data_IF_273988402132
#
_entry.id   IF_273988402132
#
_cell.length_a   1.000
_cell.length_b   1.000
_cell.length_c   1.000
_cell.angle_alpha   90.00
_cell.angle_beta   90.00
_cell.angle_gamma   90.00
#
_symmetry.space_group_name_H-M   'P 1'
#
loop_
_entity.id
_entity.type
_entity.pdbx_description
1 polymer ?
#
# COMPACT_ATOMS: atom_id res chain seq x y z
N UNK A 1 -8.17 -31.18 -12.84
CA UNK A 1 -6.90 -30.27 -12.12
C UNK A 1 -7.42 -28.94 -12.36
N UNK A 2 -7.68 -28.13 -11.37
CA UNK A 2 -7.85 -26.75 -11.28
C UNK A 2 -6.75 -25.79 -11.32
N UNK A 3 -6.73 -25.30 -12.28
CA UNK A 3 -5.84 -23.63 -12.29
C UNK A 3 -6.52 -22.88 -11.63
N UNK A 4 -6.00 -22.20 -10.49
CA UNK A 4 -6.53 -21.39 -9.91
C UNK A 4 -6.03 -19.98 -10.66
N UNK A 5 -6.84 -19.48 -11.44
CA UNK A 5 -6.86 -17.61 -11.24
C UNK A 5 -6.96 -17.16 -9.62
N UNK A 6 -5.50 -17.06 -9.67
CA UNK A 6 -5.55 -15.45 -8.38
C UNK A 6 -5.89 -14.80 -9.27
N UNK A 7 -5.78 -13.40 -7.96
CA UNK A 7 -6.60 -12.17 -8.49
C UNK A 7 -5.54 -11.06 -9.55
N UNK A 8 -5.77 -11.19 -10.77
CA UNK A 8 -4.93 -10.75 -11.57
C UNK A 8 -4.94 -9.17 -11.12
N UNK A 9 -3.58 -8.31 -10.71
CA UNK A 9 -3.42 -6.99 -10.38
C UNK A 9 -4.00 -6.11 -11.84
N UNK A 10 -5.50 -5.50 -11.96
CA UNK A 10 -5.77 -5.34 -12.80
C UNK A 10 -4.57 -3.79 -13.45
N UNK A 11 -4.85 -3.58 -15.23
CA UNK A 11 -3.57 -3.31 -15.01
C UNK A 11 -4.13 -1.76 -14.85
N UNK A 12 -3.06 -0.84 -13.92
CA UNK A 12 -3.63 0.51 -14.10
C UNK A 12 -2.37 1.18 -14.42
N UNK A 13 -2.71 1.45 -15.92
CA UNK A 13 -2.01 2.44 -16.62
C UNK A 13 -2.14 3.72 -15.81
N UNK A 14 -0.74 4.03 -15.42
CA UNK A 14 -0.74 5.84 -14.45
C UNK A 14 0.67 6.36 -15.53
N UNK A 15 0.28 6.45 -16.87
CA UNK A 15 0.28 7.47 -17.82
C UNK A 15 -0.46 8.52 -18.51
N UNK A 16 -1.62 8.48 -18.11
CA UNK A 16 -2.44 10.11 -18.62
C UNK A 16 -2.71 10.63 -17.07
N UNK A 17 -1.88 11.84 -16.75
CA UNK A 17 -3.13 12.36 -15.86
C UNK A 17 -4.02 13.84 -17.07
N UNK A 18 -4.89 13.31 -17.95
CA UNK A 18 -5.49 14.32 -18.73
C UNK A 18 -6.91 13.63 -18.86
N UNK A 19 -8.02 14.39 -17.72
CA UNK A 19 -9.56 14.62 -18.08
C UNK A 19 -10.25 13.95 -19.31
N UNK A 20 -11.21 13.41 -18.58
CA UNK A 20 -12.08 12.36 -19.09
C UNK A 20 -11.66 11.02 -18.98
N UNK A 21 -12.21 10.06 -17.50
CA UNK A 21 -12.47 8.67 -17.40
C UNK A 21 -13.69 9.00 -16.94
N UNK A 22 -14.69 8.20 -17.71
CA UNK A 22 -15.81 8.27 -17.16
C UNK A 22 -16.20 7.54 -15.49
N UNK A 23 -16.73 8.61 -15.26
CA UNK A 23 -16.80 8.62 -13.48
C UNK A 23 -17.39 7.68 -12.69
N UNK A 24 -18.64 6.79 -13.60
CA UNK A 24 -19.85 5.75 -13.40
C UNK A 24 -19.04 4.48 -12.85
N UNK A 25 -17.65 3.82 -13.10
CA UNK A 25 -17.80 2.51 -12.92
C UNK A 25 -17.07 1.55 -11.42
N UNK A 26 -17.11 2.92 -10.60
CA UNK A 26 -16.58 2.12 -9.09
C UNK A 26 -16.88 2.52 -8.05
N UNK A 27 -18.15 3.57 -7.84
CA UNK A 27 -18.88 4.04 -6.68
C UNK A 27 -19.53 3.03 -6.40
N UNK A 28 -20.18 2.25 -7.08
CA UNK A 28 -21.51 1.16 -6.74
C UNK A 28 -21.14 -0.08 -5.86
N UNK A 29 -19.93 -0.24 -5.88
CA UNK A 29 -19.60 -1.01 -4.36
C UNK A 29 -18.77 -0.62 -3.29
N UNK A 30 -19.12 0.35 -2.88
CA UNK A 30 -18.67 0.48 -1.31
C UNK A 30 -19.32 -0.47 -0.31
N UNK A 31 -18.86 -1.07 0.81
CA UNK A 31 -19.84 -1.94 1.42
C UNK A 31 -20.19 -0.38 2.65
N UNK A 32 -21.38 -0.48 3.09
CA UNK A 32 -22.20 0.19 3.69
C UNK A 32 -21.26 1.11 5.25
N UNK A 33 -20.49 0.12 5.38
CA UNK A 33 -19.29 0.14 6.34
C UNK A 33 -18.26 1.24 6.10
N UNK A 34 -17.99 1.41 4.93
CA UNK A 34 -16.84 2.29 4.43
C UNK A 34 -17.41 3.69 4.26
N UNK A 35 -18.77 3.62 4.04
CA UNK A 35 -19.43 5.13 3.29
C UNK A 35 -19.95 5.26 4.59
N UNK A 36 -20.14 4.81 6.04
CA UNK A 36 -20.59 5.31 7.70
C UNK A 36 -19.43 5.05 8.27
N UNK A 37 -18.06 5.11 7.60
CA UNK A 37 -16.95 5.74 7.94
C UNK A 37 -16.71 7.07 7.46
N UNK A 38 -17.02 7.52 6.21
CA UNK A 38 -16.93 8.59 6.02
C UNK A 38 -17.93 9.67 5.99
N UNK A 39 -19.02 9.32 6.66
CA UNK A 39 -20.13 10.25 6.67
C UNK A 39 -20.06 10.82 8.16
N UNK A 40 -19.07 10.50 9.07
CA UNK A 40 -18.81 11.27 10.67
C UNK A 40 -18.02 11.62 10.69
N UNK A 41 -16.91 12.02 9.53
CA UNK A 41 -15.80 12.89 9.29
C UNK A 41 -16.20 14.39 8.99
N UNK A 42 -16.26 15.15 9.67
CA UNK A 42 -16.52 16.48 9.06
C UNK A 42 -15.35 17.68 9.31
N UNK A 43 -14.20 17.05 9.70
CA UNK A 43 -12.76 17.15 9.76
C UNK A 43 -11.60 16.78 9.04
N UNK A 44 -11.12 17.25 7.90
CA UNK A 44 -9.76 16.54 7.13
C UNK A 44 -8.61 15.72 8.00
N UNK A 45 -8.18 16.10 9.19
CA UNK A 45 -7.40 16.07 9.89
C UNK A 45 -7.97 14.45 10.64
N UNK A 46 -9.22 14.42 10.59
CA UNK A 46 -9.86 13.12 11.45
C UNK A 46 -9.58 11.51 10.76
N UNK A 47 -10.21 11.80 9.06
CA UNK A 47 -10.40 11.26 8.21
C UNK A 47 -8.63 10.89 7.92
N UNK A 48 -7.88 11.45 7.51
CA UNK A 48 -6.39 10.43 7.93
C UNK A 48 -6.23 9.35 8.59
N UNK A 49 -6.32 9.80 10.01
CA UNK A 49 -6.19 8.72 10.94
C UNK A 49 -7.16 7.51 10.61
N UNK A 50 -8.43 7.50 10.84
CA UNK A 50 -9.18 6.54 10.04
C UNK A 50 -9.16 5.99 9.26
N UNK A 51 -8.00 6.38 8.22
CA UNK A 51 -7.89 5.76 6.72
C UNK A 51 -6.77 4.78 7.29
N UNK A 52 -6.05 5.20 7.85
CA UNK A 52 -4.43 5.10 8.54
C UNK A 52 -4.82 3.78 9.24
N UNK A 53 -5.58 3.72 10.32
CA UNK A 53 -6.23 2.68 11.83
C UNK A 53 -6.86 1.72 10.23
N UNK A 54 -7.89 2.17 9.88
CA UNK A 54 -8.51 1.33 8.50
C UNK A 54 -7.13 -0.04 8.07
N UNK A 55 -6.86 0.73 7.15
CA UNK A 55 -5.52 0.24 6.60
C UNK A 55 -4.79 -0.86 7.25
N UNK A 56 -4.20 -0.29 8.71
CA UNK A 56 -3.36 -0.80 9.48
C UNK A 56 -4.59 -2.41 9.92
N UNK A 57 -5.84 -2.31 10.47
CA UNK A 57 -6.89 -3.57 10.47
C UNK A 57 -6.42 -4.39 9.30
N UNK A 58 -6.66 -3.87 8.10
CA UNK A 58 -6.75 -4.74 6.79
C UNK A 58 -5.31 -5.34 6.64
N UNK A 59 -4.48 -4.88 7.11
CA UNK A 59 -2.79 -5.39 7.05
C UNK A 59 -2.72 -6.52 7.57
N UNK A 60 -3.39 -6.62 8.62
CA UNK A 60 -3.45 -7.90 9.55
C UNK A 60 -4.41 -9.18 8.97
N UNK A 61 -5.24 -8.69 8.28
CA UNK A 61 -6.10 -9.81 7.63
C UNK A 61 -6.06 -10.20 6.05
N UNK A 62 -5.55 -11.31 5.70
CA UNK A 62 -5.61 -11.36 3.99
C UNK A 62 -6.79 -11.31 3.44
N UNK A 63 -7.86 -11.45 3.97
CA UNK A 63 -9.35 -11.76 3.78
C UNK A 63 -9.91 -10.17 3.15
N UNK A 64 -9.12 -9.36 4.07
CA UNK A 64 -10.04 -8.05 3.78
C UNK A 64 -9.21 -6.70 2.16
N UNK A 65 -8.50 -7.78 1.56
CA UNK A 65 -7.19 -7.18 0.73
C UNK A 65 -8.36 -6.13 -0.25
N UNK A 66 -9.38 -6.84 -0.50
CA UNK A 66 -10.07 -6.14 -1.35
C UNK A 66 -10.75 -4.97 -0.77
N UNK A 67 -11.16 -4.76 0.15
CA UNK A 67 -11.47 -3.49 0.98
C UNK A 67 -10.23 -2.35 1.05
N UNK A 68 -9.22 -3.18 1.19
CA UNK A 68 -7.57 -2.02 0.87
C UNK A 68 -7.70 -1.37 -0.37
N UNK A 69 -8.09 -2.36 -1.33
CA UNK A 69 -7.89 -1.69 -2.40
C UNK A 69 -8.82 -0.81 -2.78
N UNK A 70 -10.17 -0.66 -2.13
CA UNK A 70 -11.04 0.40 -2.08
C UNK A 70 -10.44 1.49 -1.44
N UNK A 71 -10.19 1.40 -0.55
CA UNK A 71 -9.51 2.28 0.41
C UNK A 71 -8.48 3.50 -0.20
N UNK A 72 -7.70 2.39 -1.01
CA UNK A 72 -6.58 2.70 -1.93
C UNK A 72 -7.18 3.71 -3.12
N UNK A 73 -8.12 3.41 -3.70
CA UNK A 73 -9.36 4.39 -4.95
C UNK A 73 -9.93 5.67 -3.89
N UNK A 74 -10.26 5.36 -2.95
CA UNK A 74 -10.77 6.35 -1.68
C UNK A 74 -9.80 7.88 -1.89
N UNK A 75 -8.56 7.20 -1.20
CA UNK A 75 -7.47 7.94 -1.42
C UNK A 75 -6.99 8.75 -2.29
N UNK A 76 -6.59 8.03 -3.39
CA UNK A 76 -6.52 8.81 -4.88
C UNK A 76 -7.55 9.70 -5.13
N UNK A 77 -8.98 9.54 -5.04
CA UNK A 77 -9.90 10.45 -5.01
C UNK A 77 -10.22 11.70 -4.37
N UNK A 78 -9.47 11.47 -3.06
CA UNK A 78 -9.94 12.47 -1.92
C UNK A 78 -8.65 13.10 -1.99
N UNK A 79 -7.37 12.96 -2.50
CA UNK A 79 -6.25 13.88 -3.30
C UNK A 79 -5.46 13.57 -1.61
N UNK A 80 -5.44 12.50 -0.94
CA UNK A 80 -4.16 12.27 0.27
C UNK A 80 -3.48 11.94 -0.31
N UNK A 81 -3.00 11.20 -1.57
CA UNK A 81 -1.93 10.70 -2.23
C UNK A 81 -0.42 11.14 -1.86
N UNK A 82 -0.76 12.48 -1.53
CA UNK A 82 0.96 13.08 -1.31
C UNK A 82 1.10 12.82 0.43
N UNK A 83 0.69 12.50 1.29
CA UNK A 83 0.40 12.00 2.74
C UNK A 83 1.51 10.61 2.96
N UNK A 84 2.73 11.53 3.30
CA UNK A 84 3.63 9.93 3.52
C UNK A 84 3.05 8.99 4.54
N UNK A 85 2.17 9.22 5.79
CA UNK A 85 1.68 8.18 6.20
C UNK A 85 1.23 7.57 6.23
N UNK A 86 0.20 8.16 5.01
CA UNK A 86 -1.07 7.14 4.37
C UNK A 86 -0.09 6.29 3.48
N UNK A 87 0.32 6.70 2.59
CA UNK A 87 1.28 6.10 1.40
C UNK A 87 2.19 4.76 2.49
N UNK A 88 2.85 5.46 3.23
CA UNK A 88 3.23 4.34 4.03
C UNK A 88 2.64 2.98 4.79
N UNK A 89 0.97 3.49 5.06
CA UNK A 89 0.18 2.59 5.45
C UNK A 89 -0.51 1.88 4.69
N UNK A 90 -0.56 1.92 2.88
CA UNK A 90 -0.99 1.33 1.87
C UNK A 90 0.14 0.67 1.31
N UNK A 91 1.76 0.83 1.39
CA UNK A 91 2.61 0.16 1.23
C UNK A 91 3.04 -1.38 1.93
N UNK A 92 2.47 -1.16 3.56
CA UNK A 92 2.38 -1.93 4.22
C UNK A 92 1.29 -3.08 4.60
N UNK A 93 0.71 -2.41 3.80
CA UNK A 93 -0.85 -3.20 3.64
C UNK A 93 -0.33 -4.22 2.48
N UNK A 94 -0.17 -3.38 1.57
CA UNK A 94 -0.07 -4.17 0.21
C UNK A 94 1.15 -5.25 0.32
N UNK A 95 2.20 -4.81 1.17
CA UNK A 95 3.48 -5.60 1.49
C UNK A 95 3.40 -6.99 2.44
N UNK A 96 2.61 -6.76 3.51
CA UNK A 96 1.87 -7.78 4.25
C UNK A 96 1.29 -8.63 3.44
N UNK A 97 0.43 -8.14 2.55
CA UNK A 97 -0.91 -9.25 2.04
C UNK A 97 0.23 -9.65 0.54
N UNK A 98 1.24 -9.72 0.59
CA UNK A 98 2.41 -10.30 -0.52
C UNK A 98 1.98 -9.74 -1.93
N UNK A 99 1.51 -8.70 -2.09
CA UNK A 99 1.23 -7.82 -3.60
C UNK A 99 2.05 -7.17 -3.17
N UNK A 100 3.44 -7.20 -3.23
CA UNK A 100 4.87 -6.57 -3.67
C UNK A 100 5.07 -5.63 -4.28
N UNK A 101 4.61 -6.09 -5.60
CA UNK A 101 4.20 -5.23 -6.86
C UNK A 101 3.54 -4.05 -6.82
N UNK A 102 2.29 -4.33 -6.24
CA UNK A 102 1.35 -2.95 -6.06
C UNK A 102 1.93 -2.13 -4.50
N UNK A 103 2.25 -2.78 -4.01
CA UNK A 103 3.36 -2.01 -2.54
C UNK A 103 4.89 -1.24 -3.75
N UNK A 104 5.55 -1.77 -4.29
CA UNK A 104 6.09 -1.05 -4.93
C UNK A 104 6.03 -0.29 -5.82
N UNK A 105 4.68 0.10 -6.68
CA UNK A 105 4.62 1.08 -7.37
C UNK A 105 3.97 2.42 -6.86
N UNK A 106 3.65 2.19 -5.53
CA UNK A 106 3.16 2.94 -4.82
C UNK A 106 4.01 3.60 -4.32
N UNK A 107 5.49 3.10 -4.01
CA UNK A 107 7.05 3.46 -3.54
C UNK A 107 7.16 4.53 -4.93
N UNK A 108 7.61 3.88 -5.79
CA UNK A 108 8.07 4.41 -6.85
C UNK A 108 7.07 5.81 -7.32
N UNK A 109 6.18 5.83 -7.50
CA UNK A 109 5.18 7.20 -7.36
C UNK A 109 5.57 8.48 -6.04
N UNK A 110 5.95 7.39 -5.14
CA UNK A 110 5.82 8.44 -3.81
C UNK A 110 7.56 9.86 -4.14
N UNK A 111 7.04 10.58 -4.46
CA UNK A 111 8.03 11.92 -4.60
C UNK A 111 8.51 11.88 -2.86
N UNK A 112 8.24 11.70 -1.95
CA UNK A 112 8.53 11.69 -0.23
C UNK A 112 8.77 10.34 0.41
N UNK A 113 9.79 10.18 0.30
CA UNK A 113 9.98 8.64 0.81
C UNK A 113 10.89 8.97 1.92
N UNK A 114 10.86 8.27 3.33
CA UNK A 114 11.24 8.47 4.26
C UNK A 114 11.90 7.28 4.40
N UNK A 115 12.85 7.15 6.08
CA UNK A 115 13.70 5.93 6.17
C UNK A 115 12.45 4.82 6.62
N UNK A 116 11.11 5.20 7.13
CA UNK A 116 10.46 4.17 7.09
C UNK A 116 9.79 3.68 6.11
N UNK A 117 9.76 4.23 4.81
CA UNK A 117 8.84 3.86 3.60
C UNK A 117 9.93 2.48 3.38
N UNK A 118 11.34 2.63 3.41
CA UNK A 118 12.61 1.91 3.06
C UNK A 118 12.31 0.66 3.58
N UNK A 119 12.52 1.30 4.67
CA UNK A 119 11.79 0.06 5.89
C UNK A 119 10.60 -1.00 5.58
N UNK A 120 9.53 -0.69 5.15
CA UNK A 120 8.42 -1.39 5.38
C UNK A 120 8.32 -2.27 3.76
N UNK A 121 9.08 -1.70 2.74
CA UNK A 121 9.50 -2.31 1.71
C UNK A 121 10.54 -3.38 1.64
N UNK A 122 11.76 -3.17 2.09
CA UNK A 122 12.33 -3.97 2.72
C UNK A 122 12.06 -5.23 3.48
N UNK A 123 11.69 -4.89 4.46
CA UNK A 123 10.97 -6.21 4.95
C UNK A 123 10.03 -7.02 4.43
N UNK A 124 8.91 -6.20 3.68
CA UNK A 124 8.17 -7.00 3.12
C UNK A 124 9.09 -7.84 1.61
N UNK A 125 9.90 -7.49 1.23
CA UNK A 125 10.71 -8.41 0.67
C UNK A 125 11.44 -9.59 1.25
N UNK A 126 11.76 -9.14 2.02
CA UNK A 126 12.63 -10.39 2.97
C UNK A 126 11.16 -10.97 3.41
N UNK A 127 10.01 -10.64 4.39
CA UNK A 127 9.41 -11.53 4.37
C UNK A 127 9.06 -12.51 3.66
N UNK A 128 8.61 -12.32 2.65
CA UNK A 128 8.78 -13.51 1.25
C UNK A 128 9.74 -13.52 0.07
N UNK A 129 11.17 -14.25 1.14
CA UNK A 129 12.35 -14.45 0.57
C UNK A 129 12.75 -13.96 -0.81
N UNK A 130 12.16 -12.78 -1.36
CA UNK A 130 12.84 -11.78 -2.31
C UNK A 130 14.31 -11.30 -1.60
N UNK A 131 14.91 -12.19 -1.31
CA UNK A 131 17.04 -11.61 -0.33
C UNK A 131 17.02 -10.61 -2.06
N UNK A 132 17.34 -11.11 -3.23
CA UNK A 132 17.82 -10.50 -3.97
C UNK A 132 17.24 -8.75 -4.35
N UNK A 133 15.67 -8.57 -4.30
CA UNK A 133 14.95 -7.27 -4.65
C UNK A 133 15.39 -6.83 -2.67
N UNK A 134 15.06 -7.17 -2.10
CA UNK A 134 15.82 -6.78 -0.59
C UNK A 134 16.88 -6.05 -0.90
N UNK A 135 17.86 -7.06 -0.95
CA UNK A 135 19.40 -6.25 -1.26
C UNK A 135 19.70 -5.22 -2.06
N UNK A 136 18.97 -5.23 -3.54
CA UNK A 136 19.05 -3.92 -4.54
C UNK A 136 18.45 -2.96 -3.79
N UNK A 137 16.94 -2.92 -2.85
CA UNK A 137 16.98 -1.64 -2.32
C UNK A 137 17.35 -1.50 -1.07
N UNK A 138 18.27 -1.79 -0.39
CA UNK A 138 18.84 -1.72 0.59
C UNK A 138 20.64 -1.04 0.46
N UNK A 139 20.57 -1.33 -1.10
CA UNK A 139 21.67 -0.49 -1.26
C UNK A 139 21.36 0.58 -1.85
N UNK A 140 20.23 0.83 -2.49
CA UNK A 140 19.53 2.19 -2.66
C UNK A 140 19.56 3.55 -1.60
N UNK A 141 18.85 2.51 -0.61
CA UNK A 141 18.66 3.64 0.25
C UNK A 141 19.49 4.22 0.95
N UNK A 142 18.89 6.11 1.21
CA UNK A 142 19.85 7.06 1.05
C UNK A 142 20.67 6.73 2.30
N UNK A 143 19.27 6.28 3.91
CA UNK A 143 19.89 6.38 5.34
C UNK A 143 19.91 5.00 5.72
N UNK A 144 20.75 4.01 6.07
CA UNK A 144 20.66 2.89 6.55
C UNK A 144 20.58 2.88 8.15
N UNK A 145 19.99 2.64 8.82
CA UNK A 145 19.46 2.71 10.42
C UNK A 145 19.84 1.32 10.56
N UNK A 146 19.68 1.18 12.28
CA UNK A 146 19.59 -0.39 13.37
C UNK A 146 18.86 -1.25 12.28
N UNK A 147 17.43 -0.89 12.07
CA UNK A 147 16.17 -1.17 11.32
C UNK A 147 16.47 -1.84 10.18
N UNK A 148 17.07 -1.27 9.10
CA UNK A 148 17.37 -1.76 8.13
C UNK A 148 18.62 -2.81 7.80
N UNK A 149 19.61 -2.94 8.79
CA UNK A 149 20.46 -3.80 8.81
C UNK A 149 19.99 -5.01 9.61
N UNK A 150 18.92 -4.93 10.68
CA UNK A 150 18.75 -6.30 11.52
C UNK A 150 17.42 -6.63 10.64
N UNK A 151 17.13 -5.85 9.35
CA UNK A 151 16.10 -6.84 8.58
C UNK A 151 16.76 -7.49 7.29
N UNK A 152 18.07 -7.05 7.20
CA UNK A 152 18.62 -7.79 6.64
C UNK A 152 19.49 -9.28 6.85
N UNK A 153 19.30 -9.17 8.13
CA UNK A 153 19.69 -10.32 8.78
C UNK A 153 19.19 -11.35 9.36
N UNK A 154 17.73 -10.96 9.27
CA UNK A 154 16.50 -11.09 9.22
C UNK A 154 16.37 -12.07 8.13
N UNK A 155 16.51 -11.56 7.02
CA UNK A 155 16.18 -12.12 5.90
C UNK A 155 17.22 -13.23 5.74
N UNK A 156 18.68 -13.08 5.96
CA UNK A 156 19.55 -13.81 5.63
C UNK A 156 19.65 -15.05 6.68
N UNK A 157 18.98 -15.65 7.18
CA UNK A 157 18.28 -16.16 8.72
C UNK A 157 17.57 -17.35 8.19
N UNK A 158 16.59 -16.73 7.03
CA UNK A 158 15.25 -17.95 6.94
C UNK A 158 16.11 -18.65 6.00
#
# INVERSE_FOLDING_TARGET
MSIGYGPKCLPFYFHSFSTHINFKCFCTISPPTIQILLRNTNKPNSLEFSLVSALKSISSSSSLVSHGQQLHCLILKSGFNSNVFIQNSLISMYSKNGLLSCAKSIFDLSRKLDAASWNIMLAGYVRYGRLRDANEMFVKMPLRNCVSYTTMIMGLAQ
#
